data_IF_691737418104
#
_entry.id   IF_691737418104
#
_cell.length_a   1.000
_cell.length_b   1.000
_cell.length_c   1.000
_cell.angle_alpha   90.00
_cell.angle_beta   90.00
_cell.angle_gamma   90.00
#
_symmetry.space_group_name_H-M   'P 1'
#
loop_
_entity.id
_entity.type
_entity.pdbx_description
1 polymer ?
#
# COMPACT_ATOMS: atom_id res chain seq x y z
N UNK A 1 23.17 28.47 3.66
CA UNK A 1 22.08 27.54 4.87
C UNK A 1 21.31 28.72 5.15
N UNK A 2 21.27 29.53 5.75
CA UNK A 2 20.24 30.76 6.40
C UNK A 2 18.87 30.60 4.88
N UNK A 3 19.30 30.64 3.45
CA UNK A 3 18.05 30.98 2.55
C UNK A 3 17.70 29.54 2.34
N UNK A 4 17.62 28.35 2.89
CA UNK A 4 16.97 27.28 2.54
C UNK A 4 16.67 27.07 3.59
N UNK A 5 16.74 27.69 5.01
CA UNK A 5 15.62 26.76 6.34
C UNK A 5 14.48 28.41 6.01
N UNK A 6 14.74 29.52 5.71
CA UNK A 6 13.44 30.66 5.62
C UNK A 6 12.83 30.45 4.28
N UNK A 7 13.17 29.63 3.05
CA UNK A 7 12.67 29.10 1.89
C UNK A 7 11.43 27.64 3.07
N UNK A 8 11.79 26.78 3.25
CA UNK A 8 10.79 25.65 3.79
C UNK A 8 10.46 26.29 5.04
N UNK A 9 10.37 27.16 5.70
CA UNK A 9 9.44 27.95 6.69
C UNK A 9 8.31 28.61 6.17
N UNK A 10 8.68 29.39 5.10
CA UNK A 10 7.60 30.16 4.11
C UNK A 10 6.83 28.70 3.70
N UNK A 11 7.38 27.91 2.61
CA UNK A 11 6.88 26.74 2.49
C UNK A 11 5.51 26.28 3.38
N UNK A 12 6.21 26.03 4.13
CA UNK A 12 5.42 25.51 5.60
C UNK A 12 4.56 25.73 6.46
N UNK A 13 4.32 27.33 5.62
CA UNK A 13 2.75 28.56 6.69
C UNK A 13 2.27 28.29 5.70
N UNK A 14 2.38 28.55 4.15
CA UNK A 14 1.74 28.22 2.94
C UNK A 14 0.89 27.26 2.55
N UNK A 15 1.58 26.30 3.32
CA UNK A 15 0.99 24.79 3.37
C UNK A 15 0.07 24.65 4.64
N UNK A 16 0.42 25.27 5.66
CA UNK A 16 -0.71 25.18 6.47
C UNK A 16 -2.11 25.90 6.69
N UNK A 17 -2.05 26.70 6.05
CA UNK A 17 -3.29 27.74 5.62
C UNK A 17 -3.76 27.02 4.45
N UNK A 18 -3.66 26.47 3.46
CA UNK A 18 -3.74 25.32 2.38
C UNK A 18 -4.64 24.59 3.32
N UNK A 19 -4.24 23.71 4.13
CA UNK A 19 -4.30 22.53 4.73
C UNK A 19 -5.93 23.25 5.39
N UNK A 20 -5.68 24.19 5.81
CA UNK A 20 -6.99 24.90 6.87
C UNK A 20 -8.42 24.77 6.01
N UNK A 21 -7.80 25.08 4.95
CA UNK A 21 -9.34 25.94 3.83
C UNK A 21 -10.29 24.65 3.56
N UNK A 22 -9.30 23.00 3.45
CA UNK A 22 -9.58 21.94 2.40
C UNK A 22 -10.88 20.93 3.68
N UNK A 23 -12.00 20.81 3.91
CA UNK A 23 -12.85 20.10 4.85
C UNK A 23 -12.60 18.63 4.66
N UNK A 24 -11.42 17.99 3.60
CA UNK A 24 -11.31 16.54 3.99
C UNK A 24 -9.54 16.52 4.12
N UNK A 25 -9.07 16.97 5.30
CA UNK A 25 -7.43 16.95 5.69
C UNK A 25 -7.27 15.56 5.12
N UNK A 26 -7.53 14.32 5.10
CA UNK A 26 -7.39 12.99 5.05
C UNK A 26 -6.82 12.87 3.79
N UNK A 27 -7.83 12.69 2.90
CA UNK A 27 -7.48 12.89 1.31
C UNK A 27 -6.09 13.18 0.73
N UNK A 28 -5.82 14.36 1.32
CA UNK A 28 -4.94 15.35 1.07
C UNK A 28 -3.89 14.91 1.72
N UNK A 29 -3.60 14.96 2.85
CA UNK A 29 -2.72 14.23 4.01
C UNK A 29 -1.65 12.92 3.03
N UNK A 30 -2.82 11.66 2.52
CA UNK A 30 -2.34 10.85 1.85
C UNK A 30 -1.65 10.82 0.12
N UNK A 31 -2.23 12.27 -0.18
CA UNK A 31 -1.70 12.65 -1.25
C UNK A 31 0.22 13.39 -1.08
N UNK A 32 0.07 14.05 0.14
CA UNK A 32 1.39 14.21 0.69
C UNK A 32 2.04 13.21 1.14
N UNK A 33 1.65 12.17 1.77
CA UNK A 33 3.06 11.28 2.19
C UNK A 33 3.31 10.41 0.80
N UNK A 34 2.03 10.21 0.27
CA UNK A 34 2.77 9.70 -1.63
C UNK A 34 3.87 10.67 -2.52
N UNK A 35 3.60 11.91 -2.29
CA UNK A 35 4.60 12.79 -2.67
C UNK A 35 5.79 12.72 -2.32
N UNK A 36 5.80 12.73 -0.80
CA UNK A 36 7.36 12.79 0.30
C UNK A 36 7.61 11.35 -0.10
N UNK A 37 7.36 10.33 -0.79
CA UNK A 37 7.78 8.79 -0.69
C UNK A 37 8.87 8.98 -2.11
N UNK A 38 8.75 9.74 -2.79
CA UNK A 38 9.41 9.89 -4.75
C UNK A 38 10.81 10.63 -4.42
N UNK A 39 11.12 11.25 -3.03
CA UNK A 39 12.79 11.72 -3.05
C UNK A 39 13.18 10.87 -2.40
N UNK A 40 13.74 10.05 -3.29
CA UNK A 40 15.19 9.83 -2.35
C UNK A 40 16.22 10.83 -1.30
N UNK A 41 16.25 10.47 -0.08
CA UNK A 41 17.15 11.45 0.68
C UNK A 41 15.94 11.91 1.64
N UNK A 42 16.03 11.07 2.91
CA UNK A 42 15.96 11.56 3.94
C UNK A 42 15.08 12.79 4.92
N UNK A 43 13.86 12.57 4.34
CA UNK A 43 12.78 13.66 5.45
C UNK A 43 11.97 13.12 6.56
N UNK A 44 12.11 12.22 7.27
CA UNK A 44 11.71 11.20 8.14
C UNK A 44 11.67 11.90 9.77
N UNK A 45 12.62 12.72 10.06
CA UNK A 45 12.41 13.41 11.27
C UNK A 45 11.64 14.35 11.13
N UNK A 46 11.07 15.35 10.20
CA UNK A 46 10.63 16.38 10.67
C UNK A 46 8.71 16.16 9.70
N UNK A 47 8.71 15.17 9.19
CA UNK A 47 7.10 14.97 8.55
C UNK A 47 6.37 14.15 9.83
N UNK A 48 6.83 13.35 10.10
CA UNK A 48 6.21 12.59 11.78
C UNK A 48 5.95 13.05 12.35
N UNK A 49 6.23 13.85 13.13
CA UNK A 49 5.91 15.02 13.84
C UNK A 49 4.86 16.15 13.77
N UNK A 50 4.59 16.79 12.55
CA UNK A 50 3.68 17.47 11.80
C UNK A 50 2.49 16.71 11.04
N UNK A 51 2.66 15.34 10.83
CA UNK A 51 1.25 14.50 10.38
C UNK A 51 1.09 13.87 11.66
N UNK A 52 1.85 13.80 12.84
CA UNK A 52 1.26 13.06 14.03
C UNK A 52 0.50 14.34 14.64
N UNK A 53 0.60 15.41 14.48
CA UNK A 53 -0.50 16.45 14.87
C UNK A 53 -1.19 16.91 14.71
N UNK A 54 -1.53 16.67 13.05
CA UNK A 54 -2.35 16.74 12.35
C UNK A 54 -3.44 16.08 12.32
N UNK A 55 -2.85 14.50 12.64
CA UNK A 55 -3.88 13.57 13.00
C UNK A 55 -4.28 13.99 14.74
N UNK A 56 -3.61 14.11 15.46
CA UNK A 56 -4.29 14.44 16.85
C UNK A 56 -4.89 15.37 16.63
N UNK A 57 -4.93 16.84 16.02
CA UNK A 57 -5.64 17.82 16.28
C UNK A 57 -6.97 17.41 15.17
N UNK A 58 -7.56 16.75 14.28
CA UNK A 58 -8.05 16.53 13.13
C UNK A 58 -9.72 15.13 13.43
N UNK A 59 -8.81 14.47 14.37
CA UNK A 59 -9.88 13.43 15.53
C UNK A 59 -10.95 14.62 16.25
N UNK A 60 -12.08 14.19 15.87
CA UNK A 60 -13.08 14.25 17.15
C UNK A 60 -12.27 13.24 18.77
N UNK A 61 -12.17 13.73 19.60
CA UNK A 61 -11.54 12.33 20.62
C UNK A 61 -12.23 10.92 20.92
N UNK A 62 -12.66 10.90 20.03
CA UNK A 62 -13.06 9.44 19.98
C UNK A 62 -12.28 8.53 20.26
N UNK A 63 -12.15 7.60 20.96
CA UNK A 63 -11.16 6.31 21.28
C UNK A 63 -10.84 5.52 20.32
N UNK A 64 -11.78 5.25 19.31
CA UNK A 64 -11.57 4.67 17.96
C UNK A 64 -10.18 5.57 17.17
N UNK A 65 -10.71 6.95 17.09
CA UNK A 65 -9.67 7.62 16.20
C UNK A 65 -8.44 7.72 16.53
N UNK A 66 -8.37 7.59 18.04
CA UNK A 66 -6.82 7.54 18.83
C UNK A 66 -6.58 6.65 19.03
N UNK A 67 -6.76 5.17 18.82
CA UNK A 67 -6.50 3.71 18.40
C UNK A 67 -5.75 4.08 17.09
N UNK A 68 -6.53 4.83 15.80
CA UNK A 68 -6.22 4.25 14.81
C UNK A 68 -5.03 5.21 14.53
N UNK A 69 -5.04 6.46 14.62
CA UNK A 69 -3.89 7.27 14.68
C UNK A 69 -2.73 6.71 15.43
N UNK A 70 -2.75 6.03 16.47
CA UNK A 70 -1.35 5.25 17.28
C UNK A 70 -0.82 4.27 15.86
N UNK A 71 -2.06 3.56 15.54
CA UNK A 71 -1.38 2.25 14.94
C UNK A 71 -0.84 2.99 13.11
N UNK A 72 -1.85 4.19 13.16
CA UNK A 72 -0.73 4.97 11.67
C UNK A 72 0.87 5.68 12.18
N UNK A 73 0.71 6.07 13.47
CA UNK A 73 2.37 6.20 13.66
C UNK A 73 3.20 4.74 13.92
N UNK A 74 2.70 3.65 14.67
CA UNK A 74 3.27 2.54 14.53
C UNK A 74 3.60 2.33 12.62
N UNK A 75 2.53 2.32 12.08
CA UNK A 75 3.39 1.85 10.48
C UNK A 75 4.42 2.55 9.82
N UNK A 76 4.08 4.28 9.97
CA UNK A 76 5.28 5.22 10.28
C UNK A 76 6.29 4.57 9.94
N UNK A 77 7.28 3.97 10.91
CA UNK A 77 8.39 3.42 11.54
C UNK A 77 8.51 1.93 11.45
N UNK A 78 7.60 1.48 10.42
CA UNK A 78 7.38 0.36 9.85
C UNK A 78 7.49 -1.06 11.04
N UNK A 79 6.78 -0.69 12.41
CA UNK A 79 7.11 -1.51 12.73
C UNK A 79 6.20 -3.10 12.77
N UNK A 80 7.38 -4.41 13.05
CA UNK A 80 6.74 -5.51 12.79
C UNK A 80 5.56 -5.91 13.46
N UNK A 81 5.01 -5.48 14.38
CA UNK A 81 3.23 -5.23 14.75
C UNK A 81 2.59 -4.37 14.13
N UNK A 82 2.53 -3.36 13.09
CA UNK A 82 2.25 -3.24 12.34
C UNK A 82 1.46 -3.91 11.25
N UNK A 83 3.02 -4.62 10.84
CA UNK A 83 2.01 -6.19 9.61
C UNK A 83 1.68 -7.42 10.16
N UNK A 84 1.64 -7.31 11.37
CA UNK A 84 0.57 -8.78 12.21
C UNK A 84 -0.49 -8.13 11.77
N UNK A 85 -1.05 -7.02 12.51
CA UNK A 85 -2.37 -6.22 12.38
C UNK A 85 -3.06 -6.69 11.15
N UNK A 86 -2.24 -5.97 10.23
CA UNK A 86 -2.64 -6.51 8.93
C UNK A 86 -3.35 -7.45 8.11
N UNK A 87 -2.08 -8.58 8.47
CA UNK A 87 -2.31 -9.59 8.07
C UNK A 87 -2.98 -10.47 9.68
N UNK A 88 -3.63 -9.79 10.43
CA UNK A 88 -4.29 -10.55 11.44
C UNK A 88 -4.14 -11.32 11.95
N UNK A 89 -2.44 -11.31 12.20
CA UNK A 89 -1.18 -12.30 13.00
C UNK A 89 -1.45 -11.56 14.16
N UNK A 90 -1.17 -11.99 15.72
CA UNK A 90 -1.07 -11.99 16.73
C UNK A 90 0.55 -11.27 16.84
N UNK A 91 0.35 -10.05 18.01
CA UNK A 91 0.88 -8.98 18.18
C UNK A 91 2.65 -9.05 18.79
N UNK A 92 2.12 -9.98 20.24
CA UNK A 92 2.50 -10.15 21.34
C UNK A 92 3.74 -11.29 21.53
N UNK A 93 3.90 -11.47 20.38
CA UNK A 93 4.33 -13.19 20.25
C UNK A 93 3.88 -14.52 20.54
N UNK A 94 2.69 -13.69 20.37
CA UNK A 94 1.36 -15.64 21.03
C UNK A 94 1.89 -16.35 19.60
N UNK A 95 1.88 -17.51 19.80
CA UNK A 95 1.57 -18.74 19.12
C UNK A 95 0.69 -18.54 17.97
N UNK A 96 1.18 -18.92 16.87
CA UNK A 96 0.31 -18.74 15.49
C UNK A 96 -0.63 -20.25 15.20
N UNK A 97 0.47 -21.50 15.65
CA UNK A 97 0.29 -22.64 15.18
C UNK A 97 -1.10 -23.01 15.71
N UNK A 98 -1.37 -22.85 16.93
CA UNK A 98 -2.88 -23.18 17.81
C UNK A 98 -3.45 -21.58 18.21
N UNK A 99 -4.56 -21.77 17.70
CA UNK A 99 -5.69 -20.42 18.60
C UNK A 99 -5.51 -19.26 18.10
N UNK A 100 -5.21 -18.92 17.18
CA UNK A 100 -5.42 -17.72 16.35
C UNK A 100 -6.40 -16.77 16.02
N UNK A 101 -7.80 -17.76 15.99
CA UNK A 101 -8.67 -17.39 15.88
C UNK A 101 -9.10 -16.10 16.06
N UNK A 102 -9.48 -15.58 16.84
CA UNK A 102 -9.49 -13.84 17.55
C UNK A 102 -9.12 -12.85 16.79
N UNK A 103 -7.74 -12.97 16.95
CA UNK A 103 -6.78 -11.60 16.28
C UNK A 103 -7.79 -11.87 14.62
N UNK A 104 -7.53 -12.93 14.22
CA UNK A 104 -8.76 -12.45 12.52
C UNK A 104 -9.71 -12.09 12.71
N UNK A 105 -10.28 -11.18 13.70
CA UNK A 105 -11.83 -10.68 13.58
C UNK A 105 -11.13 -8.95 13.78
N UNK A 106 -10.02 -8.51 14.25
CA UNK A 106 -9.36 -7.45 14.77
C UNK A 106 -9.01 -7.14 12.97
N UNK A 107 -10.00 -6.31 12.40
CA UNK A 107 -9.58 -5.73 10.88
C UNK A 107 -9.41 -4.52 11.05
N UNK A 108 -9.05 -3.42 12.35
CA UNK A 108 -9.47 -2.18 12.33
C UNK A 108 -8.53 -1.37 11.39
N UNK A 109 -7.28 -1.91 11.14
CA UNK A 109 -6.20 -1.23 10.66
C UNK A 109 -6.69 -1.43 8.66
N UNK A 110 -6.88 -2.57 8.63
CA UNK A 110 -7.26 -3.35 7.75
C UNK A 110 -8.72 -2.23 6.92
N UNK A 111 -9.24 -2.46 7.62
CA UNK A 111 -10.82 -1.64 7.31
C UNK A 111 -10.33 -0.21 7.30
N UNK A 112 -9.80 0.43 7.90
CA UNK A 112 -9.15 1.95 7.37
C UNK A 112 -8.43 2.08 6.47
N UNK A 113 -7.55 1.45 6.08
CA UNK A 113 -7.18 1.42 5.41
C UNK A 113 -7.92 0.97 3.26
N UNK A 114 -8.87 0.10 3.60
CA UNK A 114 -9.78 0.11 2.56
C UNK A 114 -10.48 0.98 2.67
N UNK A 115 -11.08 2.17 3.62
CA UNK A 115 -12.07 3.49 3.45
C UNK A 115 -11.01 4.27 2.59
N UNK A 116 -9.65 4.25 2.53
CA UNK A 116 -8.84 5.29 2.38
C UNK A 116 -8.88 4.91 0.86
N UNK A 117 -8.75 3.40 0.15
CA UNK A 117 -8.77 3.70 -1.14
C UNK A 117 -9.97 3.58 -1.85
N UNK A 118 -11.28 3.33 -0.94
CA UNK A 118 -12.44 3.98 -1.31
C UNK A 118 -12.31 5.32 -1.98
N UNK A 119 -11.86 6.17 -1.01
CA UNK A 119 -11.58 7.62 -1.07
C UNK A 119 -10.65 7.92 -2.58
N UNK A 120 -9.88 7.20 -2.71
CA UNK A 120 -8.95 7.66 -3.16
C UNK A 120 -9.26 6.55 -5.04
N UNK A 121 -10.01 6.00 -4.82
CA UNK A 121 -9.97 5.34 -6.21
C UNK A 121 -11.76 4.97 -6.52
N UNK A 122 -12.10 5.42 -5.51
CA UNK A 122 -13.68 5.10 -5.29
C UNK A 122 -14.33 4.04 -5.39
N UNK A 123 -15.83 3.64 -5.60
CA UNK A 123 -16.29 2.40 -4.82
C UNK A 123 -16.13 1.29 -6.24
N UNK A 124 -15.21 0.08 -6.59
CA UNK A 124 -15.29 -0.57 -7.55
C UNK A 124 -16.86 -1.47 -7.49
N UNK A 125 -16.98 -2.64 -8.84
CA UNK A 125 -17.57 -3.61 -8.91
C UNK A 125 -17.54 -4.19 -7.79
N UNK A 126 -16.32 -4.63 -7.61
CA UNK A 126 -15.91 -5.66 -6.70
C UNK A 126 -15.04 -5.12 -5.71
N UNK A 127 -15.21 -5.73 -4.47
CA UNK A 127 -14.02 -5.01 -3.50
C UNK A 127 -12.78 -5.60 -3.49
N UNK A 128 -11.84 -5.23 -4.15
CA UNK A 128 -10.57 -5.63 -4.20
C UNK A 128 -9.44 -5.15 -3.31
N UNK A 129 -9.90 -4.34 -2.82
CA UNK A 129 -8.86 -3.38 -2.15
C UNK A 129 -8.50 -4.16 -0.81
N UNK A 130 -8.97 -5.08 0.04
CA UNK A 130 -8.25 -5.91 1.24
C UNK A 130 -6.87 -6.51 0.48
N UNK A 131 -7.66 -7.25 -1.19
CA UNK A 131 -6.16 -8.01 -1.45
C UNK A 131 -5.22 -7.40 -1.83
N UNK A 132 -5.38 -6.24 -2.71
CA UNK A 132 -4.93 -4.99 -3.09
C UNK A 132 -3.55 -4.12 -2.10
N UNK A 133 -4.25 -3.63 -0.63
CA UNK A 133 -3.59 -3.81 0.43
C UNK A 133 -2.84 -5.09 1.12
N UNK A 134 -3.18 -5.61 1.20
CA UNK A 134 -2.54 -6.89 1.61
C UNK A 134 -1.34 -7.11 0.59
N UNK A 135 -1.20 -7.03 -0.56
CA UNK A 135 -0.50 -7.06 -1.57
C UNK A 135 0.73 -6.23 -1.25
N UNK A 136 0.09 -5.00 -1.60
CA UNK A 136 1.29 -3.80 -1.89
C UNK A 136 2.14 -3.80 -0.22
N UNK A 137 1.57 -4.19 0.81
CA UNK A 137 2.46 -4.61 1.70
C UNK A 137 3.90 -5.26 1.61
N UNK A 138 2.84 -6.62 1.20
CA UNK A 138 3.97 -7.10 1.06
C UNK A 138 5.16 -7.51 0.20
N UNK A 139 4.47 -6.87 -0.79
CA UNK A 139 5.24 -5.80 -1.80
C UNK A 139 6.74 -5.19 -0.72
N UNK A 140 6.10 -4.36 -0.51
CA UNK A 140 7.45 -2.51 0.78
C UNK A 140 8.01 -3.91 1.43
N UNK A 141 7.33 -5.02 2.00
CA UNK A 141 8.11 -5.46 2.88
C UNK A 141 9.53 -6.26 2.21
N UNK A 142 8.99 -6.76 0.96
CA UNK A 142 10.25 -7.29 0.60
C UNK A 142 11.14 -6.07 0.20
N UNK A 143 11.06 -5.08 -0.07
CA UNK A 143 11.86 -4.13 -0.68
C UNK A 143 12.48 -3.60 0.44
N UNK A 144 12.09 -3.52 1.94
CA UNK A 144 12.92 -2.94 2.89
C UNK A 144 13.57 -4.26 3.21
N UNK A 145 12.98 -5.29 3.68
CA UNK A 145 14.25 -6.81 4.16
C UNK A 145 14.79 -7.38 3.21
N UNK A 146 14.00 -7.74 2.06
CA UNK A 146 14.80 -8.30 1.13
C UNK A 146 15.01 -7.92 -0.36
N UNK A 147 15.87 -6.58 -0.28
CA UNK A 147 16.17 -5.47 -0.80
C UNK A 147 16.54 -6.28 -2.19
N UNK A 148 18.33 -7.29 -2.57
CA UNK A 148 18.60 -7.69 -3.12
C UNK A 148 17.41 -9.02 -4.70
N UNK A 149 16.57 -9.73 -3.93
CA UNK A 149 15.52 -10.43 -4.39
C UNK A 149 14.67 -9.51 -4.94
N UNK A 150 14.28 -8.02 -4.04
CA UNK A 150 13.28 -7.86 -4.78
C UNK A 150 14.11 -6.89 -5.82
N UNK A 151 15.05 -6.46 -5.57
CA UNK A 151 15.98 -5.91 -7.44
C UNK A 151 15.67 -6.93 -8.47
N UNK A 152 16.22 -8.18 -8.23
CA UNK A 152 16.17 -8.86 -9.33
C UNK A 152 14.92 -9.19 -9.74
N UNK A 153 14.12 -9.49 -8.72
CA UNK A 153 11.69 -9.56 -9.52
C UNK A 153 11.93 -7.87 -9.95
N UNK A 154 12.36 -6.95 -9.75
CA UNK A 154 12.17 -5.62 -10.93
C UNK A 154 12.47 -5.77 -11.75
N UNK A 155 14.05 -5.95 -12.08
CA UNK A 155 14.59 -6.23 -13.54
C UNK A 155 13.78 -6.95 -14.08
N UNK A 156 13.16 -8.48 -13.46
CA UNK A 156 12.38 -9.33 -14.46
C UNK A 156 11.30 -8.90 -15.12
N UNK A 157 10.42 -7.82 -14.05
CA UNK A 157 9.46 -7.24 -14.53
C UNK A 157 9.96 -5.95 -15.20
N UNK A 158 10.53 -5.52 -15.57
CA UNK A 158 11.14 -4.49 -16.57
C UNK A 158 11.48 -5.24 -17.81
N UNK A 159 11.73 -6.56 -17.54
CA UNK A 159 12.24 -7.29 -18.82
C UNK A 159 10.65 -7.94 -19.63
N UNK A 160 9.58 -7.93 -18.61
CA UNK A 160 8.59 -8.39 -18.75
C UNK A 160 7.15 -7.20 -20.10
N UNK A 161 8.18 -6.08 -19.92
CA UNK A 161 7.32 -4.59 -20.54
C UNK A 161 7.81 -4.84 -21.75
N UNK A 162 6.63 -5.07 -22.73
CA UNK A 162 6.53 -4.84 -23.73
C UNK A 162 7.12 -3.81 -24.51
N UNK A 163 7.81 -3.86 -25.69
CA UNK A 163 8.15 -2.14 -26.17
C UNK A 163 7.06 -1.35 -26.75
N UNK A 164 5.90 -2.08 -27.12
CA UNK A 164 4.62 -1.43 -28.02
C UNK A 164 3.40 -1.64 -27.05
N UNK A 165 3.80 -2.09 -25.87
CA UNK A 165 2.07 -2.54 -25.05
C UNK A 165 2.56 -1.90 -24.04
N UNK A 166 2.63 -0.69 -23.07
CA UNK A 166 2.21 -0.10 -21.78
C UNK A 166 1.77 -0.52 -20.81
N UNK A 167 1.37 -2.03 -20.84
CA UNK A 167 0.40 -2.99 -20.25
C UNK A 167 1.39 -3.88 -19.55
N UNK A 168 1.75 -4.01 -18.10
CA UNK A 168 2.11 -5.01 -17.06
C UNK A 168 0.70 -5.73 -16.56
N UNK A 169 1.12 -6.93 -16.94
CA UNK A 169 0.07 -7.69 -16.14
C UNK A 169 0.75 -8.03 -14.48
N UNK A 170 0.21 -8.21 -13.93
CA UNK A 170 0.87 -8.49 -12.77
C UNK A 170 -0.49 -9.70 -11.44
N UNK A 171 0.01 -10.00 -10.70
CA UNK A 171 -0.76 -11.06 -9.95
C UNK A 171 -1.01 -10.58 -8.47
N UNK A 172 -2.23 -9.68 -7.65
CA UNK A 172 -1.73 -9.41 -6.32
C UNK A 172 -2.25 -10.40 -5.66
N UNK A 173 -3.40 -11.11 -6.25
CA UNK A 173 -3.82 -12.50 -5.61
C UNK A 173 -2.65 -13.40 -4.88
N UNK A 174 -1.91 -13.60 -5.37
CA UNK A 174 -0.71 -14.53 -5.28
C UNK A 174 0.49 -13.48 -4.71
N UNK A 175 0.66 -12.24 -4.82
CA UNK A 175 1.29 -11.56 -4.21
C UNK A 175 0.73 -11.90 -2.55
N UNK A 176 -0.71 -11.43 -2.76
CA UNK A 176 -1.20 -11.07 -1.00
C UNK A 176 -1.33 -12.39 0.08
N UNK A 177 -1.16 -13.58 -0.97
CA UNK A 177 -0.97 -15.10 -0.26
C UNK A 177 0.68 -15.44 0.35
N UNK A 178 1.45 -14.20 -0.20
CA UNK A 178 3.31 -14.45 0.08
C UNK A 178 3.56 -15.78 -1.13
N UNK A 179 3.10 -15.74 -2.20
CA UNK A 179 3.43 -16.41 -2.93
C UNK A 179 4.35 -15.46 -4.26
N UNK A 180 5.91 -15.44 -4.20
CA UNK A 180 6.19 -14.32 -5.04
C UNK A 180 7.33 -14.62 -6.06
N UNK A 181 7.53 -14.06 -7.36
CA UNK A 181 7.82 -14.80 -8.43
C UNK A 181 9.07 -13.09 -8.76
N UNK A 182 10.24 -13.63 -9.98
CA UNK A 182 11.00 -13.42 -10.53
C UNK A 182 12.33 -12.94 -9.93
N UNK A 183 12.36 -13.54 -8.47
CA UNK A 183 14.13 -13.46 -8.65
C UNK A 183 14.42 -15.09 -8.11
N UNK A 184 15.71 -15.22 -8.22
CA UNK A 184 16.46 -16.45 -8.00
C UNK A 184 16.67 -16.98 -6.62
N UNK A 185 15.63 -18.60 -6.80
CA UNK A 185 15.82 -19.16 -5.63
C UNK A 185 16.64 -20.56 -5.16
N UNK A 186 16.88 -20.35 -3.64
CA UNK A 186 18.15 -21.22 -3.02
C UNK A 186 16.82 -22.28 -2.16
N UNK A 187 18.15 -23.76 -2.29
CA UNK A 187 17.49 -24.73 -1.65
C UNK A 187 15.93 -25.51 -1.66
N UNK A 188 15.40 -25.49 -0.76
CA UNK A 188 13.99 -26.55 -0.57
C UNK A 188 12.81 -25.32 -2.18
N UNK A 189 12.85 -24.05 -1.34
CA UNK A 189 12.38 -23.15 -2.38
C UNK A 189 12.47 -23.01 -3.79
N UNK A 190 14.01 -23.67 -4.28
CA UNK A 190 14.20 -23.63 -5.68
C UNK A 190 13.13 -25.04 -6.49
N UNK A 191 13.56 -25.66 -5.46
CA UNK A 191 11.81 -27.18 -5.90
C UNK A 191 11.16 -26.86 -6.02
N UNK A 192 10.57 -25.95 -5.37
CA UNK A 192 8.70 -25.76 -5.25
C UNK A 192 8.77 -24.86 -6.80
N UNK A 193 9.68 -24.03 -7.18
CA UNK A 193 9.49 -23.51 -8.82
C UNK A 193 9.32 -23.85 -9.92
N UNK A 194 9.83 -25.41 -10.39
CA UNK A 194 9.20 -26.38 -11.18
C UNK A 194 8.35 -26.76 -11.96
N UNK A 195 7.14 -26.62 -11.01
CA UNK A 195 5.98 -27.06 -11.58
C UNK A 195 4.51 -25.99 -11.71
N UNK A 196 4.89 -24.77 -11.41
CA UNK A 196 4.43 -23.62 -11.71
C UNK A 196 5.02 -22.23 -12.45
N UNK A 197 5.59 -23.03 -13.46
CA UNK A 197 5.95 -21.66 -14.65
C UNK A 197 4.82 -20.76 -15.39
N UNK A 198 4.00 -19.75 -14.43
CA UNK A 198 3.47 -18.71 -15.01
C UNK A 198 4.62 -17.90 -15.31
N UNK A 199 5.23 -18.01 -16.92
CA UNK A 199 6.25 -17.09 -17.45
C UNK A 199 6.13 -15.65 -17.29
N UNK A 200 4.81 -15.07 -17.38
CA UNK A 200 4.49 -14.38 -17.95
C UNK A 200 4.02 -12.45 -16.90
N UNK A 201 3.66 -13.33 -15.49
CA UNK A 201 3.37 -12.31 -14.10
C UNK A 201 4.28 -12.28 -13.36
N UNK A 202 4.63 -11.03 -12.76
CA UNK A 202 5.48 -11.13 -12.06
C UNK A 202 4.52 -10.75 -10.72
N UNK A 203 5.11 -10.90 -9.54
CA UNK A 203 4.31 -10.85 -8.21
C UNK A 203 5.14 -9.56 -7.33
N UNK A 204 5.93 -9.60 -6.94
CA UNK A 204 7.14 -8.77 -6.52
C UNK A 204 7.75 -7.50 -7.46
N UNK A 205 8.66 -6.66 -6.99
CA UNK A 205 9.63 -5.86 -7.47
C UNK A 205 8.80 -4.71 -7.86
N UNK A 206 7.58 -4.13 -8.24
CA UNK A 206 6.51 -3.21 -8.63
C UNK A 206 6.57 -2.11 -7.73
N UNK A 207 6.65 -0.94 -8.39
CA UNK A 207 6.55 0.21 -7.05
C UNK A 207 6.03 0.26 -5.78
N UNK A 208 6.78 0.43 -4.63
CA UNK A 208 6.07 1.21 -3.69
C UNK A 208 4.39 2.12 -4.36
N UNK A 209 3.13 1.90 -3.53
CA UNK A 209 1.85 2.15 -4.21
C UNK A 209 1.68 1.56 -5.29
N UNK A 210 2.13 0.66 -5.58
CA UNK A 210 1.97 -0.10 -7.22
C UNK A 210 0.15 0.36 -7.50
N UNK A 211 -0.57 0.02 -6.11
CA UNK A 211 -2.24 0.33 -6.81
C UNK A 211 -2.75 1.94 -7.21
N UNK A 212 -1.67 2.39 -7.04
CA UNK A 212 -1.88 3.93 -7.47
C UNK A 212 -2.39 3.46 -9.65
N UNK A 213 -0.84 3.10 -9.89
CA UNK A 213 -0.62 2.59 -11.34
C UNK A 213 -1.70 1.64 -12.03
N UNK A 214 -2.79 1.33 -11.24
CA UNK A 214 -4.19 0.77 -11.57
C UNK A 214 -4.97 1.86 -12.49
N UNK A 215 -5.09 2.97 -11.51
CA UNK A 215 -6.21 3.67 -11.76
C UNK A 215 -5.76 4.84 -11.69
N UNK A 216 -5.04 5.56 -11.79
CA UNK A 216 -4.24 6.77 -12.19
C UNK A 216 -4.39 7.37 -13.98
N UNK A 217 -4.59 8.14 -14.36
CA UNK A 217 -5.24 8.69 -16.19
C UNK A 217 -3.45 8.20 -16.49
N UNK A 218 -2.89 9.35 -15.67
CA UNK A 218 -1.54 9.32 -16.29
C UNK A 218 -0.12 8.27 -15.51
N UNK A 219 0.36 8.04 -16.30
CA UNK A 219 1.70 7.15 -16.21
C UNK A 219 2.90 8.44 -15.45
N UNK A 220 2.79 7.84 -14.13
CA UNK A 220 3.92 8.80 -13.26
C UNK A 220 5.62 8.88 -13.87
N UNK A 221 6.35 9.61 -13.77
CA UNK A 221 7.86 9.78 -14.36
C UNK A 221 8.60 8.57 -13.33
N UNK A 222 9.10 7.71 -13.92
CA UNK A 222 10.06 6.64 -13.29
C UNK A 222 9.40 5.37 -13.52
N UNK A 223 8.30 5.35 -13.79
CA UNK A 223 7.37 3.77 -14.18
C UNK A 223 7.05 3.94 -15.17
N UNK A 224 6.98 3.36 -16.83
CA UNK A 224 6.67 3.54 -17.93
C UNK A 224 5.42 2.63 -18.53
N UNK A 225 4.71 2.23 -17.19
CA UNK A 225 3.76 0.98 -17.54
C UNK A 225 2.76 1.06 -16.80
N UNK A 226 1.40 1.05 -17.16
CA UNK A 226 -0.26 1.07 -16.99
C UNK A 226 -0.02 -0.65 -15.81
N UNK A 227 -0.06 -0.77 -14.91
CA UNK A 227 -0.80 -1.98 -14.54
C UNK A 227 -2.23 -2.20 -14.57
N UNK A 228 -2.65 -3.54 -14.92
CA UNK A 228 -3.92 -4.18 -15.67
C UNK A 228 -3.93 -5.32 -14.75
N UNK A 229 -5.21 -5.41 -14.43
CA UNK A 229 -5.72 -6.54 -13.79
C UNK A 229 -6.73 -7.27 -14.41
N UNK A 230 -6.56 -8.77 -14.86
CA UNK A 230 -7.28 -9.42 -15.35
C UNK A 230 -8.60 -9.88 -14.74
N UNK A 231 -9.72 -9.81 -15.88
CA UNK A 231 -11.34 -10.25 -14.89
C UNK A 231 -10.89 -11.15 -13.60
N UNK A 232 -10.12 -12.21 -14.05
CA UNK A 232 -10.22 -13.19 -13.33
C UNK A 232 -9.43 -12.83 -12.23
N UNK A 233 -8.34 -12.18 -12.19
CA UNK A 233 -7.71 -11.82 -10.62
C UNK A 233 -8.83 -11.02 -9.93
N UNK A 234 -9.84 -10.14 -10.37
CA UNK A 234 -10.74 -9.46 -9.95
C UNK A 234 -12.00 -10.40 -9.36
N UNK A 235 -12.32 -11.39 -9.94
CA UNK A 235 -13.21 -12.30 -9.31
C UNK A 235 -12.62 -12.90 -8.07
N UNK A 236 -11.66 -12.79 -7.87
CA UNK A 236 -10.51 -13.75 -6.52
C UNK A 236 -10.44 -12.83 -5.76
N UNK A 237 -10.42 -11.55 -6.02
CA UNK A 237 -9.84 -10.83 -5.42
C UNK A 237 -11.10 -9.94 -3.87
N UNK A 238 -12.17 -10.11 -4.71
CA UNK A 238 -13.56 -9.84 -4.12
C UNK A 238 -14.87 -10.13 -4.72
N UNK A 239 -15.70 -10.04 -3.70
CA UNK A 239 -17.30 -10.29 -3.87
C UNK A 239 -17.81 -9.19 -4.84
N UNK A 240 -18.63 -9.63 -5.71
CA UNK A 240 -19.16 -8.26 -6.50
C UNK A 240 -20.12 -7.40 -5.68
N UNK A 241 -19.81 -6.10 -5.51
CA UNK A 241 -21.01 -5.42 -4.71
C UNK A 241 -22.29 -5.66 -4.64
N UNK A 242 -23.11 -5.88 -3.69
CA UNK A 242 -24.59 -6.12 -4.35
C UNK A 242 -24.76 -4.75 -4.50
N UNK A 243 -25.11 -4.54 -5.78
CA UNK A 243 -25.55 -2.67 -6.45
C UNK A 243 -26.74 -2.31 -5.07
N UNK A 244 -27.04 -1.77 -4.54
CA UNK A 244 -28.34 -1.48 -3.45
C UNK A 244 -29.01 -0.62 -4.32
N UNK A 245 -30.06 -1.96 -5.42
CA UNK A 245 -31.03 -1.15 -5.98
C UNK A 245 -32.31 -0.69 -4.47
N UNK A 246 -31.54 0.82 -4.40
CA UNK A 246 -33.08 1.63 -3.69
C UNK A 246 -32.60 2.83 -4.68
N UNK A 247 -33.40 2.60 -5.63
CA UNK A 247 -34.06 3.61 -6.12
C UNK A 247 -35.00 4.38 -4.72
N UNK A 248 -33.91 5.92 -4.69
CA UNK A 248 -35.14 6.53 -4.06
C UNK A 248 -36.42 6.69 -5.07
N UNK A 249 -37.35 6.00 -4.94
CA UNK A 249 -38.31 6.66 -4.82
C UNK A 249 -38.83 8.16 -3.94
#
# INVERSE_FOLDING_TARGET
>A
MKTIIQINEKVNLQFYETLKKKKSSYSYMFLLMNEFKMTIVNPYHKVIPLVALNIYNSFTWDIKNIEIAQLLFLEFKNFIKTWRRIKNYPINGQSTHTNSKMVRKNKILLNFRVNQFFQLFGIKKRNIYPTLIIAEYTNKLWCEIWLIEWLEARQYVLSLIKPKAKILFFDPVNLAKNITTGYTRYGAAAKVGKKKKNLNTATIGLPIFFSRFLYYKDIPRGFPVKLNLTDEDRRKMGKKSKKNLKKKK
#
